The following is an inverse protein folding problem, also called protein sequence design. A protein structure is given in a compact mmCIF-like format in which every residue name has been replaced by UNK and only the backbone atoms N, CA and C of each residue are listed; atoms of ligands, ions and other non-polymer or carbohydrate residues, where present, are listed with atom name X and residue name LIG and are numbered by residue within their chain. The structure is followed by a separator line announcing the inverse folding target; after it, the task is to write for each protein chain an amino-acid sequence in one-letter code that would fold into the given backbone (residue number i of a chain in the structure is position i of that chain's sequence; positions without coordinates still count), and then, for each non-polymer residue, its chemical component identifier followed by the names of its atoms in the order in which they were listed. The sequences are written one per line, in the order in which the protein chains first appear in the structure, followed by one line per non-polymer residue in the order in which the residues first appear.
data_IF_522111584124
#
_entry.id   IF_522111584124
#
_cell.length_a   1.000
_cell.length_b   1.000
_cell.length_c   1.000
_cell.angle_alpha   90.00
_cell.angle_beta   90.00
_cell.angle_gamma   90.00
#
_symmetry.space_group_name_H-M   'P 1'
#
loop_
_entity.id
_entity.type
_entity.pdbx_description
1 polymer ?
#
# COMPACT_ATOMS: atom_id res chain seq x y z
N UNK A 1 -17.53 -2.75 -5.63
CA UNK A 1 -16.83 -2.74 -4.12
C UNK A 1 -17.03 -3.86 -3.21
N UNK A 2 -16.24 -4.32 -2.51
CA UNK A 2 -15.89 -5.87 -1.97
C UNK A 2 -16.10 -5.68 -0.15
N UNK A 3 -17.13 -6.58 0.25
CA UNK A 3 -17.85 -6.19 1.44
C UNK A 3 -16.98 -7.34 2.46
N UNK A 4 -17.40 -7.05 3.47
CA UNK A 4 -16.84 -7.88 4.94
C UNK A 4 -17.32 -9.39 4.83
N UNK A 5 -16.39 -9.89 4.73
CA UNK A 5 -16.53 -11.58 4.60
C UNK A 5 -16.35 -12.36 3.37
N UNK A 6 -16.18 -11.39 2.00
CA UNK A 6 -15.81 -12.09 0.98
C UNK A 6 -14.02 -12.48 1.11
N UNK A 7 -14.07 -13.74 0.38
CA UNK A 7 -12.47 -13.90 -0.04
C UNK A 7 -12.32 -14.04 -0.99
N UNK A 8 -10.64 -14.09 -1.10
CA UNK A 8 -10.43 -13.02 -2.07
C UNK A 8 -8.46 -14.25 -2.51
N UNK A 9 -9.01 -14.98 -3.62
CA UNK A 9 -7.97 -16.28 -3.75
C UNK A 9 -7.85 -17.08 -2.61
N UNK A 10 -8.87 -17.65 -2.19
CA UNK A 10 -9.10 -18.52 -1.08
C UNK A 10 -8.34 -18.20 0.01
N UNK A 11 -7.97 -17.27 0.37
CA UNK A 11 -7.02 -16.80 1.02
C UNK A 11 -6.96 -15.66 2.16
N UNK A 12 -7.62 -14.45 1.77
CA UNK A 12 -7.99 -13.18 2.10
C UNK A 12 -9.55 -12.99 2.38
N UNK A 13 -9.63 -12.96 3.90
CA UNK A 13 -10.68 -12.81 4.21
C UNK A 13 -10.84 -10.59 4.27
N UNK A 14 -11.78 -10.38 3.67
CA UNK A 14 -12.55 -8.95 3.34
C UNK A 14 -12.64 -8.76 4.90
N UNK A 15 -12.05 -7.83 5.81
CA UNK A 15 -12.44 -7.28 7.20
C UNK A 15 -13.59 -6.01 7.47
N UNK A 16 -12.78 -5.14 6.62
CA UNK A 16 -12.88 -3.70 6.34
C UNK A 16 -12.31 -2.73 5.67
N UNK A 17 -13.23 -1.94 5.13
CA UNK A 17 -12.25 -0.59 4.45
C UNK A 17 -11.33 0.43 5.54
N UNK A 18 -10.59 0.19 4.86
CA UNK A 18 -9.11 1.33 5.83
C UNK A 18 -9.39 2.80 4.90
N UNK A 19 -9.24 2.81 3.83
CA UNK A 19 -9.51 4.60 3.06
C UNK A 19 -9.51 3.85 1.71
N UNK A 20 -9.54 4.79 1.19
CA UNK A 20 -10.07 4.85 -0.82
C UNK A 20 -9.37 6.05 -2.02
N UNK A 21 -9.09 5.94 -2.25
CA UNK A 21 -8.52 6.85 -3.56
C UNK A 21 -8.48 6.96 -4.87
N UNK A 22 -8.03 7.36 -5.60
CA UNK A 22 -8.51 7.90 -6.74
C UNK A 22 -8.96 6.52 -7.83
N UNK A 23 -8.18 5.76 -8.19
CA UNK A 23 -8.29 4.67 -8.86
C UNK A 23 -8.31 3.44 -7.44
N UNK A 24 -8.19 3.07 -6.68
CA UNK A 24 -7.98 2.29 -5.58
C UNK A 24 -9.04 2.31 -4.24
N UNK A 25 -9.27 0.86 -3.37
CA UNK A 25 -10.19 1.19 -2.27
C UNK A 25 -8.80 0.40 -1.53
N UNK A 26 -8.60 0.29 -0.57
CA UNK A 26 -7.75 0.04 0.31
C UNK A 26 -8.75 -0.95 1.63
N UNK A 27 -8.38 -1.83 1.79
CA UNK A 27 -9.19 -2.72 3.38
C UNK A 27 -8.11 -3.04 3.65
N UNK A 28 -8.60 -3.62 4.62
CA UNK A 28 -8.07 -4.55 5.97
C UNK A 28 -8.79 -6.31 5.55
N UNK A 29 -7.98 -6.99 5.29
CA UNK A 29 -8.37 -8.37 5.25
C UNK A 29 -7.29 -9.38 6.17
N UNK A 30 -8.15 -10.22 6.40
CA UNK A 30 -7.11 -11.16 7.58
C UNK A 30 -6.37 -12.31 6.11
N UNK A 31 -5.16 -12.60 6.84
CA UNK A 31 -4.52 -13.91 5.80
C UNK A 31 -4.89 -14.76 5.79
N UNK A 32 -5.47 -15.90 6.17
CA UNK A 32 -5.86 -17.55 6.83
C UNK A 32 -4.53 -18.26 6.37
N UNK A 33 -3.53 -18.16 5.55
CA UNK A 33 -2.66 -18.99 5.36
C UNK A 33 -1.72 -18.86 6.48
N UNK A 34 -1.38 -17.42 6.25
CA UNK A 34 -0.01 -17.07 7.64
C UNK A 34 -1.03 -16.63 8.85
N UNK A 35 -2.05 -16.17 8.67
CA UNK A 35 -2.45 -16.39 10.11
C UNK A 35 -2.59 -14.70 10.43
N UNK A 36 -2.78 -13.78 9.85
CA UNK A 36 -2.20 -12.14 10.42
C UNK A 36 -3.33 -11.18 9.49
N UNK A 37 -3.18 -10.07 9.90
CA UNK A 37 -4.09 -9.15 9.19
C UNK A 37 -3.29 -8.44 8.18
N UNK A 38 -3.62 -7.94 7.04
CA UNK A 38 -3.10 -7.52 6.17
C UNK A 38 -3.85 -5.90 5.48
N UNK A 39 -3.05 -4.96 4.40
CA UNK A 39 -3.74 -4.83 3.91
C UNK A 39 -3.95 -5.13 2.37
N UNK A 40 -4.86 -5.06 1.88
CA UNK A 40 -5.14 -5.04 0.03
C UNK A 40 -5.56 -4.02 -0.08
N UNK A 41 -5.02 -3.21 -1.10
CA UNK A 41 -5.28 -2.42 -1.97
C UNK A 41 -5.59 -2.71 -3.43
N UNK A 42 -7.26 -2.53 -4.14
CA UNK A 42 -7.89 -3.32 -5.00
C UNK A 42 -8.11 -2.01 -5.81
N UNK A 43 -7.86 -2.35 -7.09
CA UNK A 43 -8.24 -1.58 -8.38
C UNK A 43 -9.85 -1.15 -8.79
N UNK A 44 -10.03 -0.47 -8.60
CA UNK A 44 -11.62 -0.40 -8.74
C UNK A 44 -11.95 -0.49 -9.88
N UNK A 45 -13.09 -1.03 -10.07
CA UNK A 45 -13.67 -1.78 -11.29
C UNK A 45 -14.12 -0.99 -12.81
N UNK A 46 -13.79 0.45 -12.70
CA UNK A 46 -13.75 1.10 -13.01
C UNK A 46 -12.91 1.55 -14.22
N UNK A 47 -11.82 1.14 -14.09
CA UNK A 47 -10.39 0.98 -14.01
C UNK A 47 -9.76 -0.28 -14.55
N UNK A 48 -10.33 -1.12 -13.92
CA UNK A 48 -10.12 -3.30 -14.11
C UNK A 48 -10.18 -3.53 -15.77
N UNK A 49 -11.04 -2.76 -16.33
CA UNK A 49 -11.29 -2.73 -18.21
C UNK A 49 -9.88 -2.22 -18.84
N UNK A 50 -8.82 -1.07 -18.14
CA UNK A 50 -7.91 -0.65 -19.01
C UNK A 50 -6.75 -1.12 -18.85
N UNK A 51 -5.94 -1.62 -19.82
CA UNK A 51 -5.06 -1.73 -19.73
C UNK A 51 -3.86 -0.96 -19.28
N UNK A 52 -3.58 -0.08 -19.51
CA UNK A 52 -2.94 1.01 -19.20
C UNK A 52 -3.09 1.25 -17.57
N UNK A 53 -3.97 1.64 -17.03
CA UNK A 53 -3.91 1.31 -15.66
C UNK A 53 -3.65 0.04 -14.57
N UNK A 54 -3.95 -0.84 -15.34
CA UNK A 54 -4.06 -2.26 -14.42
C UNK A 54 -2.24 -2.28 -14.86
N UNK A 55 -1.57 -1.92 -16.02
CA UNK A 55 -0.28 -1.85 -15.79
C UNK A 55 0.66 -1.51 -14.71
N UNK A 56 -0.14 0.11 -14.97
CA UNK A 56 0.49 0.97 -14.02
C UNK A 56 0.57 0.56 -12.62
N UNK A 57 -0.62 -0.08 -12.09
CA UNK A 57 -1.00 -0.55 -10.87
C UNK A 57 0.15 -1.99 -10.60
N UNK A 58 0.12 -2.65 -11.17
CA UNK A 58 1.02 -3.83 -11.38
C UNK A 58 2.49 -3.03 -11.53
N UNK A 59 2.84 -2.92 -12.30
CA UNK A 59 4.45 -2.16 -12.39
C UNK A 59 4.67 -1.27 -11.07
N UNK A 60 3.84 -0.35 -10.10
CA UNK A 60 4.01 0.23 -8.98
C UNK A 60 4.29 -0.72 -7.89
N UNK A 61 3.11 -2.03 -7.71
CA UNK A 61 3.42 -2.69 -6.91
C UNK A 61 4.85 -3.46 -7.09
N UNK A 62 5.07 -4.12 -8.50
CA UNK A 62 6.60 -4.86 -8.44
C UNK A 62 7.77 -3.78 -8.16
N UNK A 63 7.80 -2.79 -8.48
CA UNK A 63 9.05 -1.73 -8.27
C UNK A 63 9.02 -1.72 -6.52
N UNK A 64 7.81 -1.98 -5.59
CA UNK A 64 7.80 -1.95 -4.22
C UNK A 64 8.13 -3.18 -3.77
N UNK A 65 7.97 -4.10 -4.75
CA UNK A 65 7.49 -5.52 -3.92
C UNK A 65 9.23 -6.06 -3.87
N UNK A 66 10.33 -5.65 -3.82
CA UNK A 66 11.56 -6.27 -3.57
C UNK A 66 12.24 -5.64 -2.71
N UNK A 67 11.68 -4.33 -1.88
CA UNK A 67 12.12 -2.88 -1.38
C UNK A 67 11.98 -3.67 -0.11
N UNK A 68 12.41 -3.31 1.11
CA UNK A 68 12.70 -3.59 2.88
C UNK A 68 13.68 -2.85 3.02
N UNK A 69 12.78 -1.71 4.08
CA UNK A 69 13.06 -0.62 4.65
C UNK A 69 12.16 -0.51 5.52
N UNK A 70 12.48 -0.49 6.76
CA UNK A 70 11.89 -0.07 7.83
C UNK A 70 10.43 1.24 7.93
N UNK A 71 10.93 1.85 7.24
CA UNK A 71 10.22 3.13 7.03
C UNK A 71 9.26 3.29 5.38
N UNK A 72 9.66 2.02 4.94
CA UNK A 72 8.69 1.71 3.53
C UNK A 72 7.66 0.63 3.97
N UNK A 73 6.32 0.64 3.80
CA UNK A 73 5.21 -0.51 3.78
C UNK A 73 6.02 -1.05 2.87
N UNK A 74 5.62 -2.53 3.31
CA UNK A 74 5.88 -3.72 2.52
C UNK A 74 5.03 -4.76 1.88
N UNK A 75 5.37 -4.64 0.21
CA UNK A 75 4.66 -5.51 -0.55
C UNK A 75 4.93 -6.58 -0.52
N UNK A 76 3.51 -7.36 -0.11
CA UNK A 76 3.86 -8.77 0.59
C UNK A 76 3.42 -9.78 -1.07
N UNK A 77 2.58 -9.29 -1.77
CA UNK A 77 2.13 -10.00 -2.97
C UNK A 77 1.22 -9.29 -3.99
N UNK A 78 0.81 -9.26 -5.28
CA UNK A 78 0.34 -8.74 -6.33
C UNK A 78 -0.24 -9.79 -6.87
N UNK A 79 -1.65 -9.78 -6.70
CA UNK A 79 -2.83 -10.79 -7.06
C UNK A 79 -3.60 -10.22 -7.93
N UNK A 80 -4.11 -11.22 -9.29
CA UNK A 80 -5.33 -11.03 -9.95
C UNK A 80 -6.33 -12.81 -9.71
N UNK A 81 -7.24 -11.79 -9.12
CA UNK A 81 -8.54 -13.39 -9.04
C UNK A 81 -9.91 -12.50 -9.36
N UNK A 82 -9.92 -13.44 -10.76
CA UNK A 82 -11.19 -13.06 -11.87
C UNK A 82 -11.56 -11.65 -11.72
N UNK A 83 -10.55 -10.95 -12.46
CA UNK A 83 -10.35 -9.32 -12.94
C UNK A 83 -10.29 -8.61 -12.18
N UNK A 84 -10.19 -8.98 -10.55
CA UNK A 84 -9.87 -8.40 -9.51
C UNK A 84 -8.23 -7.84 -9.21
N UNK A 85 -7.69 -6.74 -9.65
CA UNK A 85 -6.62 -6.53 -9.76
C UNK A 85 -6.32 -6.29 -7.83
N UNK A 86 -5.32 -6.84 -7.27
CA UNK A 86 -5.07 -6.53 -5.79
C UNK A 86 -3.42 -6.66 -5.58
N UNK A 87 -3.12 -5.66 -4.67
CA UNK A 87 -1.92 -5.16 -4.31
C UNK A 87 -2.00 -5.90 -2.77
N UNK A 88 -1.33 -6.74 -2.04
CA UNK A 88 -1.32 -6.96 -0.55
C UNK A 88 -0.05 -6.76 -0.04
N UNK A 89 -0.31 -5.92 0.99
CA UNK A 89 1.07 -5.58 1.79
C UNK A 89 0.71 -5.19 3.82
N UNK A 90 2.11 -4.99 3.65
CA UNK A 90 1.84 -4.58 5.65
C UNK A 90 0.50 -4.04 5.79
N UNK A 91 -0.14 -4.11 6.84
CA UNK A 91 -1.11 -3.28 7.42
C UNK A 91 -0.46 -2.52 8.35
N UNK A 92 -0.77 -1.00 8.21
CA UNK A 92 -0.11 -0.45 9.19
C UNK A 92 -0.77 0.03 10.11
N UNK A 93 -1.41 -0.35 11.32
CA UNK A 93 -2.28 0.41 12.37
C UNK A 93 -1.87 1.51 13.25
N UNK A 94 -2.68 2.36 13.50
CA UNK A 94 -2.24 3.69 13.86
C UNK A 94 -2.73 5.00 12.85
N UNK A 95 -2.40 5.93 12.77
CA UNK A 95 -3.25 7.26 12.64
C UNK A 95 -1.89 7.65 11.48
N UNK A 96 -2.73 8.83 10.46
CA UNK A 96 -1.78 9.39 9.65
C UNK A 96 -1.10 10.80 9.97
N UNK A 97 -0.06 10.87 9.66
CA UNK A 97 0.57 12.34 9.49
C UNK A 97 -0.68 13.28 9.62
N UNK A 98 -1.21 13.61 8.31
CA UNK A 98 -2.51 14.38 8.36
C UNK A 98 -3.27 14.37 9.54
N UNK A 99 -3.47 13.34 10.26
CA UNK A 99 -4.10 12.85 11.42
C UNK A 99 -3.96 13.26 12.83
N UNK A 100 -2.49 13.30 12.66
CA UNK A 100 -1.59 13.47 13.84
C UNK A 100 -1.54 14.65 13.86
N UNK A 101 -1.38 16.08 12.97
CA UNK A 101 -1.41 16.62 12.79
C UNK A 101 -2.78 17.50 13.18
N UNK A 102 -4.09 17.19 12.14
CA UNK A 102 -5.62 17.42 12.85
C UNK A 102 -5.49 17.34 14.64
N UNK A 103 -4.89 16.54 15.43
CA UNK A 103 -5.15 15.83 16.50
C UNK A 103 -4.44 17.26 17.48
N UNK A 104 -3.15 17.10 16.78
CA UNK A 104 -2.20 17.94 17.77
C UNK A 104 -1.66 19.22 17.82
N UNK A 105 -2.32 19.74 16.47
CA UNK A 105 -1.64 20.94 15.60
C UNK A 105 -0.58 20.83 14.99
N UNK A 106 0.14 22.14 14.88
CA UNK A 106 1.19 21.95 14.54
C UNK A 106 2.74 21.52 14.71
N UNK A 107 3.28 20.60 14.55
CA UNK A 107 4.55 20.03 14.47
C UNK A 107 5.69 20.75 15.52
N UNK A 108 5.53 20.39 16.48
CA UNK A 108 7.45 21.27 16.87
C UNK A 108 8.61 20.72 16.11
N UNK A 109 9.38 22.35 16.27
CA UNK A 109 10.85 21.40 15.10
C UNK A 109 11.61 19.92 15.11
N UNK A 110 11.37 19.84 16.81
CA UNK A 110 12.27 18.46 16.60
C UNK A 110 11.56 17.31 15.82
N UNK A 111 9.95 17.43 16.11
CA UNK A 111 9.32 16.13 16.00
C UNK A 111 9.08 16.03 14.44
N UNK A 112 9.44 17.27 13.64
CA UNK A 112 9.19 17.75 12.15
C UNK A 112 10.41 16.81 11.54
N UNK A 113 11.52 17.60 12.38
CA UNK A 113 13.08 16.91 12.16
C UNK A 113 13.37 15.57 11.90
N UNK A 114 12.90 15.02 12.49
CA UNK A 114 12.82 12.75 12.77
C UNK A 114 11.85 12.54 12.00
N UNK A 115 10.50 12.84 11.60
CA UNK A 115 9.78 12.80 10.54
C UNK A 115 10.11 13.03 9.76
N UNK A 116 10.97 13.83 9.42
CA UNK A 116 11.32 14.17 7.50
C UNK A 116 12.46 13.44 7.35
N UNK A 117 13.42 13.03 8.91
CA UNK A 117 14.47 12.46 8.45
C UNK A 117 14.14 10.54 7.88
N UNK A 118 13.21 10.20 8.87
CA UNK A 118 12.16 9.14 8.64
C UNK A 118 12.21 9.00 7.21
N UNK A 119 11.28 9.94 6.53
CA UNK A 119 10.59 10.27 5.22
C UNK A 119 11.60 10.32 4.12
N UNK A 120 12.93 10.44 4.45
CA UNK A 120 13.79 10.58 3.57
C UNK A 120 14.70 9.72 3.37
N UNK A 121 14.49 8.92 4.54
CA UNK A 121 15.66 7.51 4.48
C UNK A 121 14.72 6.62 4.10
N UNK A 122 13.38 6.20 3.91
CA UNK A 122 12.33 5.44 2.63
C UNK A 122 12.46 6.01 1.48
N UNK A 123 12.85 7.31 1.37
CA UNK A 123 12.56 8.09 -0.31
C UNK A 123 14.10 7.43 -0.91
N UNK A 124 15.16 7.54 -0.10
CA UNK A 124 16.44 7.07 -0.39
C UNK A 124 16.55 6.08 -1.02
N UNK A 125 15.86 5.21 0.03
CA UNK A 125 16.00 3.64 -0.59
C UNK A 125 15.03 2.98 -1.31
N UNK A 126 14.26 3.57 -2.00
CA UNK A 126 13.11 3.99 -3.59
C UNK A 126 13.88 4.12 -4.51
N UNK A 127 14.89 5.73 -4.17
CA UNK A 127 15.42 6.34 -5.44
C UNK A 127 16.39 5.33 -5.51
N UNK A 128 17.39 3.98 -4.78
CA UNK A 128 18.44 3.87 -4.96
C UNK A 128 18.49 2.46 -5.68
N UNK A 129 17.02 2.37 -5.07
CA UNK A 129 16.64 0.39 -5.34
C UNK A 129 15.92 0.77 -6.86
N UNK A 130 14.97 1.79 -7.32
CA UNK A 130 13.97 1.84 -8.45
C UNK A 130 14.52 2.92 -9.13
N UNK A 131 15.13 3.41 -8.85
CA UNK A 131 16.12 4.85 -10.17
C UNK A 131 16.93 4.13 -10.87
N UNK A 132 16.52 4.35 -12.35
CA UNK A 132 17.75 3.93 -13.18
C UNK A 132 18.71 4.38 -13.39
N UNK A 133 20.08 3.75 -13.48
CA UNK A 133 21.33 4.26 -13.35
C UNK A 133 21.53 5.67 -14.23
N UNK A 134 22.34 6.57 -14.32
CA UNK A 134 22.59 7.85 -14.82
C UNK A 134 23.26 7.55 -16.06
N UNK A 135 23.69 6.36 -16.05
CA UNK A 135 23.59 6.10 -17.50
C UNK A 135 22.74 5.11 -18.48
N UNK A 136 22.07 5.11 -18.22
CA UNK A 136 21.03 4.18 -18.65
C UNK A 136 19.82 5.17 -19.86
#
# INVERSE_FOLDING_TARGET
MLKPGMILCDRYEILDVVGAGGMSIVYKARDHRLNRNVAIKVLKPEFSNDKNFVTKFRIEAQASAGLTHPNIVNVYDVVDDEGIYCIVMELVEGITLKQYIEQNGRLNMETAINFSIQIASGLEACLLYTSPSPRD
#
